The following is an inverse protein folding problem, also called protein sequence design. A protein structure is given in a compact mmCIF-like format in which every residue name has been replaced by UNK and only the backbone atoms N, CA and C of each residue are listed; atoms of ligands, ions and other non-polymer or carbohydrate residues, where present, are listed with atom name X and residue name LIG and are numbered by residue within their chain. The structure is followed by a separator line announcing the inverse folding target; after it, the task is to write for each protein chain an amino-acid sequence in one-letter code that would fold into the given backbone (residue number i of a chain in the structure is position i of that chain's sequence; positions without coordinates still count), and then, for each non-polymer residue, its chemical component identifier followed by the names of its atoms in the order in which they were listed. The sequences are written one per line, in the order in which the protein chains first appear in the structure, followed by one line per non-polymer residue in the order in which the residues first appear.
data_IF_431698799641
#
_entry.id   IF_431698799641
#
_cell.length_a   1.000
_cell.length_b   1.000
_cell.length_c   1.000
_cell.angle_alpha   90.00
_cell.angle_beta   90.00
_cell.angle_gamma   90.00
#
_symmetry.space_group_name_H-M   'P 1'
#
loop_
_entity.id
_entity.type
_entity.pdbx_description
1 polymer ?
#
# COMPACT_ATOMS: atom_id res chain seq x y z
N UNK A 1 36.36 14.01 -42.70
CA UNK A 1 34.85 14.34 -42.34
C UNK A 1 34.47 13.18 -41.53
N UNK A 2 33.40 13.11 -40.73
CA UNK A 2 33.06 12.16 -39.98
C UNK A 2 32.24 10.76 -41.06
N UNK A 3 32.08 9.59 -41.70
CA UNK A 3 31.84 9.12 -42.24
C UNK A 3 30.23 9.24 -42.08
N UNK A 4 29.33 9.73 -42.90
CA UNK A 4 27.87 9.43 -43.38
C UNK A 4 27.63 8.23 -42.92
N UNK A 5 28.07 7.16 -43.63
CA UNK A 5 26.98 5.95 -42.88
C UNK A 5 27.29 5.84 -41.43
N UNK A 6 26.28 5.03 -40.45
CA UNK A 6 26.55 4.91 -39.64
C UNK A 6 26.84 3.20 -39.67
N UNK A 7 27.81 2.60 -39.04
CA UNK A 7 28.28 1.33 -38.85
C UNK A 7 26.98 1.10 -38.10
N UNK A 8 26.74 -0.61 -38.76
CA UNK A 8 25.85 -1.41 -38.21
C UNK A 8 26.10 -1.81 -37.08
N UNK A 9 27.74 -1.91 -36.30
CA UNK A 9 28.45 -2.04 -34.62
C UNK A 9 27.90 -0.84 -33.75
N UNK A 10 27.09 0.38 -34.55
CA UNK A 10 27.06 1.80 -33.25
C UNK A 10 25.55 1.58 -33.69
N UNK A 11 24.71 0.85 -34.48
CA UNK A 11 23.03 0.51 -34.03
C UNK A 11 23.13 -0.72 -33.43
N UNK A 12 24.26 -1.63 -33.34
CA UNK A 12 24.00 -3.19 -32.25
C UNK A 12 23.94 -2.33 -31.16
N UNK A 13 25.06 -1.46 -30.74
CA UNK A 13 25.42 -0.90 -29.57
C UNK A 13 24.55 0.12 -28.92
N UNK A 14 23.61 0.77 -29.66
CA UNK A 14 22.51 2.11 -29.38
C UNK A 14 21.50 1.33 -28.83
N UNK A 15 21.07 -0.20 -29.56
CA UNK A 15 20.01 -1.19 -29.46
C UNK A 15 20.39 -1.70 -27.69
N UNK A 16 21.33 -2.26 -27.58
CA UNK A 16 21.77 -2.90 -26.00
C UNK A 16 22.03 -2.24 -25.38
N UNK A 17 22.43 -0.14 -25.62
CA UNK A 17 22.48 1.16 -24.62
C UNK A 17 20.69 1.18 -23.80
N UNK A 18 19.91 0.98 -24.82
CA UNK A 18 18.33 1.03 -24.93
C UNK A 18 17.60 0.47 -24.27
N UNK A 19 18.23 -1.37 -24.72
CA UNK A 19 17.69 -2.17 -23.20
C UNK A 19 18.37 -2.36 -21.77
N UNK A 20 19.60 -1.78 -21.73
CA UNK A 20 19.77 -1.56 -20.86
C UNK A 20 19.30 -0.82 -19.87
N UNK A 21 18.76 0.48 -20.44
CA UNK A 21 18.44 1.83 -20.43
C UNK A 21 17.02 1.56 -19.57
N UNK A 22 16.08 0.67 -20.14
CA UNK A 22 14.81 -0.02 -19.82
C UNK A 22 15.12 -0.69 -18.58
N UNK A 23 15.73 -1.40 -19.25
CA UNK A 23 16.07 -2.44 -17.70
C UNK A 23 16.57 -1.75 -16.30
N UNK A 24 17.21 -0.27 -16.10
CA UNK A 24 17.68 0.54 -15.24
C UNK A 24 16.23 0.99 -14.63
N UNK A 25 15.50 1.54 -15.70
CA UNK A 25 14.09 2.30 -15.41
C UNK A 25 12.88 1.25 -14.85
N UNK A 26 13.05 -0.19 -14.74
CA UNK A 26 12.33 -1.35 -14.42
C UNK A 26 12.74 -1.42 -12.96
N UNK A 27 14.06 -1.56 -12.52
CA UNK A 27 14.76 -1.63 -11.06
C UNK A 27 14.44 -0.68 -10.08
N UNK A 28 14.52 0.99 -11.31
CA UNK A 28 14.11 1.79 -10.42
C UNK A 28 12.24 2.31 -9.88
N UNK A 29 11.97 1.95 -10.97
CA UNK A 29 10.64 1.66 -10.70
C UNK A 29 9.96 1.14 -9.66
N UNK A 30 10.73 -0.31 -9.27
CA UNK A 30 10.62 -1.22 -8.06
C UNK A 30 10.96 -0.84 -7.10
N UNK A 31 11.95 -0.25 -7.22
CA UNK A 31 13.16 0.10 -5.66
C UNK A 31 11.82 1.77 -4.98
N UNK A 32 11.35 2.19 -5.78
CA UNK A 32 10.04 3.66 -5.51
C UNK A 32 8.70 2.46 -5.16
N UNK A 33 8.57 1.83 -5.95
CA UNK A 33 7.19 0.69 -5.26
C UNK A 33 7.54 0.72 -3.69
N UNK A 34 8.64 -0.21 -3.60
CA UNK A 34 9.04 -0.55 -2.21
C UNK A 34 9.27 0.44 -1.05
N UNK A 35 9.60 1.66 -1.35
CA UNK A 35 9.67 2.78 -0.79
C UNK A 35 8.63 3.74 -0.36
N UNK A 36 7.71 3.23 -1.36
CA UNK A 36 6.55 4.42 -1.33
C UNK A 36 4.92 3.54 -0.71
N UNK A 37 5.02 2.36 -1.35
CA UNK A 37 4.01 1.11 -0.58
C UNK A 37 4.29 0.92 0.66
N UNK A 38 3.17 1.26 1.81
CA UNK A 38 3.18 1.02 3.00
C UNK A 38 3.12 -0.45 3.53
N UNK A 39 3.95 -0.83 3.90
CA UNK A 39 4.28 -2.50 4.84
C UNK A 39 2.78 -2.66 6.12
N UNK A 40 2.97 -3.99 5.46
CA UNK A 40 1.58 -4.30 6.72
C UNK A 40 1.79 -3.56 8.25
N UNK A 41 2.75 -4.19 8.66
CA UNK A 41 2.86 -3.33 10.26
C UNK A 41 3.10 -1.88 10.09
N UNK A 42 3.04 -0.86 8.84
CA UNK A 42 2.72 0.34 8.83
C UNK A 42 1.24 0.52 9.05
N UNK A 43 0.55 -0.27 8.32
CA UNK A 43 -0.67 0.12 8.23
C UNK A 43 -1.63 -0.45 9.78
N UNK A 44 -1.00 -1.83 10.06
CA UNK A 44 -1.36 -2.11 11.42
C UNK A 44 -1.12 -1.25 12.48
N UNK A 45 -0.05 -0.13 12.36
CA UNK A 45 0.60 0.93 13.23
C UNK A 45 -0.33 2.01 13.52
N UNK A 46 -1.02 2.40 12.12
CA UNK A 46 -1.75 3.61 11.94
C UNK A 46 -3.59 3.24 12.15
N UNK A 47 -3.97 1.47 12.03
CA UNK A 47 -4.88 1.59 12.46
C UNK A 47 -5.30 1.59 14.15
N UNK A 48 -3.85 0.79 14.83
CA UNK A 48 -3.91 1.03 16.12
C UNK A 48 -3.69 2.55 16.80
N UNK A 49 -3.55 3.55 16.12
CA UNK A 49 -2.93 5.11 16.65
C UNK A 49 -4.14 5.61 16.24
N UNK A 50 -5.26 5.39 15.07
CA UNK A 50 -6.47 5.75 14.86
C UNK A 50 -7.22 6.69 15.96
N UNK A 51 -7.72 7.89 15.88
CA UNK A 51 -8.55 8.38 16.81
C UNK A 51 -9.46 7.35 17.11
N UNK A 52 -9.92 7.33 18.00
CA UNK A 52 -11.52 6.50 18.74
C UNK A 52 -11.07 5.12 18.76
N UNK A 53 -12.77 4.87 19.73
CA UNK A 53 -12.69 3.03 19.94
C UNK A 53 -13.14 2.09 18.82
N UNK A 54 -13.58 2.96 17.38
CA UNK A 54 -13.90 1.89 16.17
C UNK A 54 -13.62 2.56 15.09
N UNK A 55 -12.63 1.54 14.63
CA UNK A 55 -12.51 2.44 12.94
C UNK A 55 -13.25 1.24 12.20
N UNK A 56 -13.24 1.89 10.77
CA UNK A 56 -13.78 1.65 9.50
C UNK A 56 -12.67 1.95 8.50
N UNK A 57 -12.82 1.11 7.36
CA UNK A 57 -12.11 1.53 5.95
C UNK A 57 -12.59 2.50 5.36
N UNK A 58 -13.99 3.38 5.50
CA UNK A 58 -14.16 4.31 5.20
C UNK A 58 -13.35 5.97 6.04
N UNK A 59 -13.53 5.37 7.05
CA UNK A 59 -13.13 6.65 7.89
C UNK A 59 -11.42 6.61 8.15
N UNK A 60 -10.89 4.97 7.53
CA UNK A 60 -9.78 5.19 7.85
C UNK A 60 -9.08 6.03 5.90
N UNK A 61 -9.79 5.63 5.01
CA UNK A 61 -9.64 6.80 3.79
C UNK A 61 -9.67 7.94 4.15
N UNK A 62 -10.50 8.23 4.61
CA UNK A 62 -10.74 10.06 4.56
C UNK A 62 -9.61 10.08 5.90
N UNK A 63 -9.10 9.87 7.30
CA UNK A 63 -8.79 10.57 8.05
C UNK A 63 -7.26 10.22 8.22
N UNK A 64 -7.07 9.07 7.62
CA UNK A 64 -5.49 8.34 7.96
C UNK A 64 -4.05 9.51 7.16
N UNK A 65 -3.16 9.37 7.20
CA UNK A 65 -1.90 10.13 6.95
C UNK A 65 -2.13 9.70 5.54
N UNK A 66 -1.58 10.80 4.43
CA UNK A 66 -1.99 10.73 2.86
C UNK A 66 -1.57 9.96 1.90
N UNK A 67 0.27 9.59 2.85
CA UNK A 67 0.85 8.27 2.16
C UNK A 67 0.12 6.73 2.80
N UNK A 68 -0.74 6.76 3.54
CA UNK A 68 -1.14 5.30 3.63
C UNK A 68 -2.99 5.53 3.26
N UNK A 69 -3.59 6.71 2.96
CA UNK A 69 -4.97 6.88 2.49
C UNK A 69 -5.00 5.26 1.17
N UNK A 70 -3.90 5.34 0.62
CA UNK A 70 -3.70 4.44 -0.92
C UNK A 70 -4.40 3.48 -0.56
N UNK A 71 -3.69 2.79 0.57
CA UNK A 71 -3.91 1.11 0.91
C UNK A 71 -5.46 0.72 0.55
N UNK A 72 -5.00 -0.56 -0.12
CA UNK A 72 -6.89 -0.89 -0.46
C UNK A 72 -7.40 -1.90 0.73
N UNK A 73 -8.49 -2.60 0.27
CA UNK A 73 -9.37 -2.49 1.59
C UNK A 73 -9.30 -4.17 1.67
N UNK A 74 -8.41 -5.17 1.11
CA UNK A 74 -8.17 -6.33 1.38
C UNK A 74 -6.39 -6.02 2.46
N UNK A 75 -5.55 -4.81 1.85
CA UNK A 75 -4.75 -4.76 2.99
C UNK A 75 -5.28 -4.18 4.49
N UNK A 76 -5.95 -3.31 4.25
CA UNK A 76 -6.69 -2.97 5.62
C UNK A 76 -7.29 -3.82 6.34
N UNK A 77 -8.08 -4.65 5.64
CA UNK A 77 -8.73 -6.00 6.47
C UNK A 77 -7.30 -7.02 6.74
N UNK A 78 -6.40 -7.04 6.08
CA UNK A 78 -5.15 -7.68 6.58
C UNK A 78 -4.70 -7.34 7.58
N UNK A 79 -4.72 -5.73 7.50
CA UNK A 79 -4.00 -5.42 8.99
C UNK A 79 -4.88 -5.29 10.23
N UNK A 80 -6.44 -5.01 10.38
CA UNK A 80 -7.15 -5.02 10.94
C UNK A 80 -6.88 -6.28 11.80
N UNK A 81 -6.92 -7.55 11.12
CA UNK A 81 -6.73 -9.04 11.35
C UNK A 81 -5.63 -9.49 11.80
N UNK A 82 -4.30 -8.69 12.05
CA UNK A 82 -3.34 -8.87 12.51
C UNK A 82 -3.30 -8.17 13.55
N UNK A 83 -4.15 -6.73 13.86
CA UNK A 83 -4.14 -6.24 15.22
C UNK A 83 -5.35 -7.17 16.16
N UNK A 84 -5.95 -7.93 15.60
CA UNK A 84 -6.98 -8.59 16.46
C UNK A 84 -5.97 -9.88 16.92
N UNK A 85 -4.96 -10.58 16.18
CA UNK A 85 -3.95 -11.53 16.45
C UNK A 85 -3.64 -11.12 17.77
N UNK A 86 -3.21 -10.22 17.45
CA UNK A 86 -1.74 -9.28 18.26
C UNK A 86 -2.73 -8.62 19.56
N UNK A 87 -4.20 -9.56 20.31
CA UNK A 87 -5.14 -8.64 21.36
C UNK A 87 -5.21 -7.13 20.90
N UNK A 88 -4.65 -6.49 20.57
CA UNK A 88 -5.29 -4.82 20.16
C UNK A 88 -6.44 -4.41 20.06
N UNK A 89 -7.57 -5.10 19.83
CA UNK A 89 -8.73 -5.12 19.70
C UNK A 89 -9.53 -6.53 19.07
N UNK A 90 -10.84 -5.83 18.46
CA UNK A 90 -11.47 -7.25 17.83
C UNK A 90 -12.35 -6.73 16.29
N UNK A 91 -12.22 -7.57 15.57
CA UNK A 91 -13.11 -7.37 13.90
C UNK A 91 -14.08 -7.78 14.21
N UNK A 92 -14.78 -6.81 13.71
CA UNK A 92 -16.73 -7.24 14.33
C UNK A 92 -17.17 -7.06 12.91
N UNK A 93 -18.06 -7.84 12.59
CA UNK A 93 -18.85 -7.85 11.09
C UNK A 93 -20.26 -7.06 12.01
N UNK A 94 -21.09 -5.68 11.35
CA UNK A 94 -22.10 -5.04 12.06
C UNK A 94 -23.30 -4.70 10.63
N UNK A 95 -24.11 -5.21 10.97
CA UNK A 95 -25.42 -4.70 10.14
C UNK A 95 -25.71 -3.83 10.35
N UNK A 96 -25.73 -2.36 9.51
CA UNK A 96 -26.56 -1.29 9.47
C UNK A 96 -27.68 -1.44 8.98
N UNK A 97 -28.70 -0.33 9.33
CA UNK A 97 -30.04 -0.29 9.32
C UNK A 97 -29.72 0.42 7.55
N UNK A 98 -30.48 -0.53 6.58
CA UNK A 98 -30.73 0.29 4.98
C UNK A 98 -29.45 0.10 4.41
N UNK A 99 -28.11 -0.45 5.27
CA UNK A 99 -26.58 -0.73 4.19
C UNK A 99 -27.28 -2.25 3.84
N UNK A 100 -27.14 -2.86 2.25
CA UNK A 100 -27.49 -3.77 1.93
C UNK A 100 -26.31 -5.34 2.29
N UNK A 101 -25.09 -4.75 2.68
CA UNK A 101 -23.94 -5.69 3.60
C UNK A 101 -23.63 -4.82 4.27
N UNK A 102 -23.54 -5.91 5.27
CA UNK A 102 -22.60 -6.27 6.73
C UNK A 102 -21.45 -5.17 6.33
N UNK A 103 -20.84 -4.40 7.69
CA UNK A 103 -20.13 -3.38 7.19
C UNK A 103 -18.88 -4.59 8.52
N UNK A 104 -17.64 -4.33 8.12
CA UNK A 104 -16.61 -4.25 8.89
C UNK A 104 -15.69 -3.14 9.36
N UNK A 105 -15.98 -3.39 10.67
CA UNK A 105 -15.20 -2.49 12.19
C UNK A 105 -14.23 -3.08 12.61
N UNK A 106 -13.47 -2.44 13.07
CA UNK A 106 -12.55 -2.60 13.83
C UNK A 106 -12.84 -2.11 14.91
N UNK A 107 -12.50 -2.74 16.39
CA UNK A 107 -13.12 -2.15 17.70
C UNK A 107 -11.42 -2.24 18.41
N UNK A 108 -10.91 -1.52 19.04
CA UNK A 108 -9.75 -1.49 20.11
C UNK A 108 -10.31 -1.76 21.41
N UNK A 109 -10.12 -2.45 22.27
CA UNK A 109 -9.52 -2.63 23.07
C UNK A 109 -9.06 -1.42 23.95
N UNK A 110 -9.53 -1.37 25.27
CA UNK A 110 -9.21 -0.57 26.30
C UNK A 110 -8.07 -0.54 26.58
N UNK A 111 -6.59 0.67 26.65
CA UNK A 111 -5.34 -0.28 27.01
C UNK A 111 -5.11 -0.13 28.59
N UNK A 112 -6.09 0.54 29.33
CA UNK A 112 -6.23 0.42 30.82
C UNK A 112 -7.39 -0.78 31.13
N UNK A 113 -7.21 -1.35 30.66
CA UNK A 113 -8.35 -2.59 30.93
C UNK A 113 -7.86 -3.64 31.65
#
# INVERSE_FOLDING_TARGET
MPSEEIEKSTLLRAIEYVGWAESQKEIFVEFLNELITPTLLTVMTACALFGGPVLTYRAFKQSAPRNIRGVANSEFAAAIRGLEEAGVGKVCSVQIPRVTYPVIVFVKEDPDK
#
